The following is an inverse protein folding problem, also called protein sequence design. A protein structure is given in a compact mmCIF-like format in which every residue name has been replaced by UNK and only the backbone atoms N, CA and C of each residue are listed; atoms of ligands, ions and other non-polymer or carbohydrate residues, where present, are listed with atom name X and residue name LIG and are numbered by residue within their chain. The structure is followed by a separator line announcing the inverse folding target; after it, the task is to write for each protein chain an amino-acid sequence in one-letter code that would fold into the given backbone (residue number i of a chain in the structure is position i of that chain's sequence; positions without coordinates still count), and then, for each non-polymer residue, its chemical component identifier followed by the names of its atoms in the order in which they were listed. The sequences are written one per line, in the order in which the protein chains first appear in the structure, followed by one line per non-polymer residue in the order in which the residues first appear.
data_IF_710393679034
#
_entry.id   IF_710393679034
#
_cell.length_a   1.000
_cell.length_b   1.000
_cell.length_c   1.000
_cell.angle_alpha   90.00
_cell.angle_beta   90.00
_cell.angle_gamma   90.00
#
_symmetry.space_group_name_H-M   'P 1'
#
loop_
_entity.id
_entity.type
_entity.pdbx_description
1 polymer ?
#
# COMPACT_ATOMS: atom_id res chain seq x y z
N UNK A 1 17.16 -0.89 -8.91
CA UNK A 1 16.07 -1.48 -8.16
C UNK A 1 14.70 -0.65 -7.75
N UNK A 2 15.43 0.51 -6.83
CA UNK A 2 14.48 1.74 -6.31
C UNK A 2 13.80 1.99 -6.93
N UNK A 3 14.29 3.18 -8.33
CA UNK A 3 13.14 3.53 -8.77
C UNK A 3 12.19 2.26 -9.38
N UNK A 4 12.28 0.87 -9.72
CA UNK A 4 11.22 0.01 -9.87
C UNK A 4 10.27 0.44 -9.06
N UNK A 5 10.46 0.03 -7.62
CA UNK A 5 9.68 0.02 -6.70
C UNK A 5 8.67 1.40 -6.31
N UNK A 6 9.75 2.68 -6.57
CA UNK A 6 8.81 3.96 -6.50
C UNK A 6 8.16 4.20 -7.50
N UNK A 7 8.08 3.09 -9.28
CA UNK A 7 7.20 3.57 -10.35
C UNK A 7 5.86 2.41 -10.00
N UNK A 8 6.23 1.74 -9.00
CA UNK A 8 4.57 0.82 -8.50
C UNK A 8 4.23 1.17 -7.35
N UNK A 9 4.72 2.03 -6.58
CA UNK A 9 3.79 3.00 -5.63
C UNK A 9 3.60 4.16 -6.16
N UNK A 10 3.80 4.69 -6.89
CA UNK A 10 3.26 6.05 -8.25
C UNK A 10 2.09 5.30 -8.52
N UNK A 11 2.13 4.24 -9.22
CA UNK A 11 1.46 3.54 -10.16
C UNK A 11 0.02 3.82 -8.83
N UNK A 12 -0.13 2.83 -7.76
CA UNK A 12 -1.12 2.87 -7.11
C UNK A 12 -1.33 4.48 -6.91
N UNK A 13 -1.09 5.37 -5.96
CA UNK A 13 -1.17 7.40 -5.93
C UNK A 13 -1.65 7.35 -6.73
N UNK A 14 -1.29 7.07 -8.51
CA UNK A 14 -2.19 7.37 -10.03
C UNK A 14 -3.39 6.72 -9.70
N UNK A 15 -3.72 5.62 -8.92
CA UNK A 15 -5.07 4.59 -9.71
C UNK A 15 -6.10 5.23 -8.41
N UNK A 16 -5.58 5.79 -6.80
CA UNK A 16 -6.22 6.55 -5.90
C UNK A 16 -7.03 7.88 -6.58
N UNK A 17 -5.76 8.98 -7.18
CA UNK A 17 -6.19 10.11 -7.68
C UNK A 17 -6.97 9.57 -8.88
N UNK A 18 -7.10 8.99 -9.74
CA UNK A 18 -7.87 8.04 -10.76
C UNK A 18 -9.25 8.12 -10.26
N UNK A 19 -9.59 7.52 -9.15
CA UNK A 19 -10.71 7.41 -8.94
C UNK A 19 -11.80 8.14 -8.17
N UNK A 20 -11.37 9.72 -8.18
CA UNK A 20 -12.20 10.63 -7.50
C UNK A 20 -13.25 11.25 -8.49
N UNK A 21 -12.96 10.63 -9.82
CA UNK A 21 -14.47 10.70 -10.33
C UNK A 21 -15.68 9.77 -10.23
N UNK A 22 -15.48 8.99 -9.31
CA UNK A 22 -15.90 7.62 -8.76
C UNK A 22 -16.64 8.11 -7.00
N UNK A 23 -15.94 9.25 -7.06
CA UNK A 23 -16.60 10.24 -5.41
C UNK A 23 -17.38 10.87 -5.70
N UNK A 24 -18.08 10.64 -4.74
CA UNK A 24 -19.49 11.70 -4.34
C UNK A 24 -18.94 13.18 -4.24
N UNK A 25 -20.32 13.71 -5.24
CA UNK A 25 -19.82 15.51 -5.93
C UNK A 25 -19.51 15.95 -4.51
N UNK A 26 -20.51 15.78 -3.24
CA UNK A 26 -20.07 16.67 -2.17
C UNK A 26 -18.73 16.62 -1.11
N UNK A 27 -18.43 15.08 -1.66
CA UNK A 27 -17.31 14.38 -0.59
C UNK A 27 -15.61 14.82 -1.44
N UNK A 28 -15.67 15.40 -2.80
CA UNK A 28 -14.81 15.08 -3.90
C UNK A 28 -13.62 16.01 -3.06
N UNK A 29 -13.90 17.28 -2.57
CA UNK A 29 -12.44 18.34 -2.14
C UNK A 29 -12.38 18.01 -0.92
N UNK A 30 -13.07 17.11 -0.04
CA UNK A 30 -12.31 16.54 1.11
C UNK A 30 -11.70 15.13 1.12
N UNK A 31 -11.97 15.00 -0.33
CA UNK A 31 -10.96 13.44 -0.77
C UNK A 31 -10.11 14.47 -1.47
N UNK A 32 -9.69 15.18 -2.35
CA UNK A 32 -8.65 15.48 -2.68
C UNK A 32 -7.48 15.90 -1.99
N UNK A 33 -7.87 16.74 -0.63
CA UNK A 33 -7.18 17.01 0.44
C UNK A 33 -6.36 16.23 1.14
N UNK A 34 -7.51 14.81 1.28
CA UNK A 34 -6.25 13.61 1.79
C UNK A 34 -5.42 13.12 0.72
N UNK A 35 -5.80 13.44 -0.55
CA UNK A 35 -4.83 12.73 -1.49
C UNK A 35 -3.62 13.46 -1.31
N UNK A 36 -4.24 14.86 -0.88
CA UNK A 36 -2.87 15.72 -1.48
C UNK A 36 -1.63 15.52 -0.34
N UNK A 37 -2.49 15.20 1.28
CA UNK A 37 -1.44 14.72 2.33
C UNK A 37 -0.94 13.22 2.05
N UNK A 38 -1.49 12.38 1.69
CA UNK A 38 -0.95 11.24 1.18
C UNK A 38 0.21 11.36 -0.10
N UNK A 39 0.04 12.12 -0.86
CA UNK A 39 1.19 12.70 -1.82
C UNK A 39 2.39 13.12 -1.51
N UNK A 40 1.74 13.84 -0.51
CA UNK A 40 3.04 14.63 0.31
C UNK A 40 3.85 13.60 1.19
N UNK A 41 3.29 13.43 1.99
CA UNK A 41 4.02 12.11 2.87
C UNK A 41 4.95 11.39 1.83
N UNK A 42 3.97 10.45 0.89
CA UNK A 42 4.66 10.00 -0.22
C UNK A 42 6.01 10.40 -0.95
N UNK A 43 6.07 11.56 -1.22
CA UNK A 43 7.41 12.42 -1.92
C UNK A 43 8.15 12.39 -1.00
N UNK A 44 8.11 12.30 0.39
CA UNK A 44 8.98 12.93 1.83
C UNK A 44 9.35 11.03 1.75
N UNK A 45 8.82 9.79 2.02
CA UNK A 45 9.49 8.72 2.01
C UNK A 45 9.91 8.32 0.38
N UNK A 46 10.01 9.20 -0.37
CA UNK A 46 10.93 8.48 -2.08
C UNK A 46 10.11 7.65 -2.64
N UNK A 47 8.91 7.58 -2.23
CA UNK A 47 7.52 6.54 -3.18
C UNK A 47 8.28 5.09 -1.88
N UNK A 48 8.55 5.25 -1.23
CA UNK A 48 9.31 3.63 -0.76
C UNK A 48 10.01 2.67 -1.27
N UNK A 49 10.89 3.49 -2.31
CA UNK A 49 11.70 3.45 -2.91
C UNK A 49 13.01 1.99 -2.28
N UNK A 50 13.13 2.84 -1.26
CA UNK A 50 13.98 1.65 -0.08
C UNK A 50 13.54 -0.04 0.10
N UNK A 51 12.20 -0.23 -0.26
CA UNK A 51 11.75 -1.55 -0.33
C UNK A 51 12.62 -2.56 -1.28
N UNK A 52 13.15 -2.01 -2.19
CA UNK A 52 13.85 -2.78 -3.01
C UNK A 52 15.30 -2.40 -3.51
N UNK A 53 15.94 -1.65 -2.54
CA UNK A 53 17.25 -1.56 -2.50
C UNK A 53 17.93 -2.04 -1.20
N UNK A 54 18.81 -2.87 -1.99
CA UNK A 54 19.72 -4.12 -1.10
C UNK A 54 21.31 -3.23 0.00
N UNK A 55 20.87 -2.07 -0.42
CA UNK A 55 21.83 -1.10 0.47
C UNK A 55 21.62 -0.53 1.48
N UNK A 56 19.60 -0.23 1.66
CA UNK A 56 19.20 0.11 3.21
C UNK A 56 19.32 -0.95 4.15
N UNK A 57 19.24 -0.44 5.17
CA UNK A 57 18.84 -1.56 6.67
C UNK A 57 17.68 -2.65 6.43
N UNK A 58 18.21 -3.21 6.97
CA UNK A 58 17.50 -4.73 6.98
C UNK A 58 15.64 -4.55 7.60
N UNK A 59 15.70 -3.70 8.29
CA UNK A 59 14.49 -3.27 8.69
C UNK A 59 13.54 -2.69 7.65
N UNK A 60 14.45 -2.00 6.19
CA UNK A 60 13.49 -1.83 5.51
C UNK A 60 13.26 -2.47 4.03
N UNK A 61 14.37 -3.08 3.98
CA UNK A 61 14.23 -3.67 2.40
C UNK A 61 13.60 -5.20 2.68
N UNK A 62 13.08 -5.30 1.62
CA UNK A 62 12.56 -6.85 0.92
C UNK A 62 13.49 -7.67 0.78
N UNK A 63 15.15 -7.53 0.78
CA UNK A 63 15.70 -8.19 0.20
C UNK A 63 16.61 -8.52 0.81
N UNK A 64 17.93 -9.49 0.61
CA UNK A 64 18.87 -9.72 1.79
C UNK A 64 19.97 -8.99 1.13
N UNK A 65 21.47 -8.82 1.70
CA UNK A 65 22.22 -7.53 1.79
C UNK A 65 23.06 -8.14 0.19
N UNK A 66 22.85 -9.07 -0.70
CA UNK A 66 22.89 -9.99 -1.67
C UNK A 66 22.41 -9.60 -3.07
N UNK A 67 20.80 -8.73 -2.83
CA UNK A 67 19.50 -8.71 -3.20
C UNK A 67 19.06 -9.97 -3.57
N UNK A 68 18.86 -10.64 -2.63
CA UNK A 68 17.66 -12.17 -3.11
C UNK A 68 16.48 -11.48 -1.89
N UNK A 69 15.22 -11.80 -3.06
CA UNK A 69 13.86 -11.40 -2.78
C UNK A 69 13.25 -12.69 -2.60
N UNK A 70 12.69 -12.92 -1.73
CA UNK A 70 12.34 -14.11 -1.14
C UNK A 70 10.47 -13.72 -1.36
N UNK A 71 9.77 -14.90 -2.25
CA UNK A 71 8.08 -14.52 -2.02
C UNK A 71 7.87 -14.62 -0.66
N UNK A 72 6.81 -13.86 -0.21
CA UNK A 72 6.06 -13.94 0.88
C UNK A 72 4.25 -14.47 1.44
N UNK A 73 4.52 -15.67 0.01
CA UNK A 73 2.74 -16.10 -0.18
C UNK A 73 2.07 -15.23 -0.62
N UNK A 74 0.73 -16.24 -0.63
CA UNK A 74 -0.38 -15.26 -1.31
C UNK A 74 -1.14 -14.47 -0.28
N UNK A 75 -1.96 -13.54 -0.44
CA UNK A 75 -2.26 -12.69 0.66
C UNK A 75 -3.11 -14.06 2.02
N UNK A 76 -3.34 -15.00 1.77
CA UNK A 76 -3.88 -15.95 2.40
C UNK A 76 -3.13 -17.29 3.11
N UNK A 77 -1.74 -16.69 2.89
CA UNK A 77 -1.08 -17.51 3.62
C UNK A 77 -0.07 -16.80 4.31
N UNK A 78 1.30 -17.03 5.58
CA UNK A 78 2.12 -16.42 5.79
C UNK A 78 3.14 -16.73 5.04
N UNK A 79 3.72 -17.69 4.32
CA UNK A 79 4.45 -18.72 3.43
C UNK A 79 4.39 -18.30 2.03
N UNK A 80 5.57 -18.77 1.50
CA UNK A 80 5.09 -19.28 -0.18
C UNK A 80 5.76 -20.53 0.12
N UNK A 81 4.47 -21.68 -0.69
CA UNK A 81 4.57 -23.10 -0.41
C UNK A 81 5.80 -23.82 -1.16
N UNK A 82 5.87 -22.83 -2.21
CA UNK A 82 6.93 -23.17 -3.85
C UNK A 82 8.14 -22.34 -3.49
N UNK A 83 8.81 -21.61 -2.07
CA UNK A 83 9.83 -20.88 -2.05
C UNK A 83 10.21 -20.41 -3.19
N UNK A 84 9.33 -19.80 -3.43
CA UNK A 84 10.26 -18.79 -4.84
C UNK A 84 11.36 -17.47 -4.25
N UNK A 85 12.05 -17.72 -5.25
CA UNK A 85 13.22 -16.84 -5.32
C UNK A 85 13.90 -15.63 -6.08
N UNK A 86 14.07 -14.55 -6.04
CA UNK A 86 14.59 -14.54 -6.94
C UNK A 86 15.75 -13.04 -6.91
N UNK A 87 17.39 -13.15 -7.60
CA UNK A 87 17.92 -11.85 -7.48
C UNK A 87 18.13 -10.96 -8.72
N UNK A 88 17.05 -9.58 -8.83
CA UNK A 88 17.31 -8.93 -9.98
C UNK A 88 18.71 -8.00 -10.02
N UNK A 89 19.44 -8.45 -8.86
CA UNK A 89 20.75 -7.88 -9.20
C UNK A 89 21.81 -8.53 -9.66
N UNK A 90 21.27 -9.71 -10.08
CA UNK A 90 22.42 -10.71 -10.95
C UNK A 90 22.66 -10.49 -12.15
N UNK A 91 21.45 -9.91 -12.83
CA UNK A 91 21.77 -9.89 -14.50
C UNK A 91 20.12 -9.74 -14.88
N UNK A 92 20.81 -9.10 -16.38
CA UNK A 92 19.71 -8.24 -16.65
C UNK A 92 18.25 -9.39 -16.75
N UNK A 93 18.18 -10.61 -16.95
CA UNK A 93 17.26 -11.24 -17.52
C UNK A 93 16.31 -11.48 -15.93
N UNK A 94 17.20 -11.44 -14.93
CA UNK A 94 16.52 -12.13 -13.52
C UNK A 94 15.75 -10.07 -13.59
N UNK A 95 16.08 -9.02 -13.60
CA UNK A 95 15.97 -7.79 -13.81
C UNK A 95 14.60 -8.00 -14.40
N UNK A 96 14.28 -8.30 -15.48
CA UNK A 96 13.46 -8.40 -16.34
C UNK A 96 12.13 -9.30 -15.84
N UNK A 97 12.65 -10.45 -15.25
CA UNK A 97 11.44 -11.48 -14.92
C UNK A 97 11.08 -11.09 -13.26
N UNK A 98 12.24 -10.18 -12.69
CA UNK A 98 11.44 -9.60 -11.32
C UNK A 98 10.08 -8.33 -11.42
N UNK A 99 9.79 -8.11 -12.83
CA UNK A 99 8.95 -7.30 -13.30
C UNK A 99 7.31 -7.99 -13.27
N UNK A 100 7.66 -9.17 -13.38
CA UNK A 100 6.44 -10.02 -13.49
C UNK A 100 6.05 -10.03 -11.68
N UNK A 101 6.73 -9.90 -10.95
CA UNK A 101 6.16 -10.35 -9.26
C UNK A 101 5.69 -8.94 -8.84
N UNK A 102 4.82 -9.06 -8.12
CA UNK A 102 3.99 -8.23 -7.79
C UNK A 102 3.94 -7.73 -6.19
N UNK A 103 3.96 -6.14 -5.92
CA UNK A 103 3.01 -6.06 -4.29
C UNK A 103 1.67 -6.29 -4.53
N UNK A 104 1.20 -7.08 -3.98
CA UNK A 104 -0.11 -7.77 -4.16
C UNK A 104 -0.72 -6.79 -2.40
N UNK A 105 -1.93 -6.61 -2.56
CA UNK A 105 -2.56 -5.61 -1.26
C UNK A 105 -3.25 -6.80 -0.77
N UNK A 106 -2.74 -7.39 0.65
CA UNK A 106 -3.58 -8.23 1.00
C UNK A 106 -4.94 -7.27 1.45
N UNK A 107 -5.58 -6.61 1.94
CA UNK A 107 -6.98 -5.48 1.98
C UNK A 107 -6.60 -4.93 0.22
N UNK A 108 -7.45 -5.00 -0.27
CA UNK A 108 -7.59 -5.27 -1.88
C UNK A 108 -7.71 -3.27 -1.93
N UNK A 109 -6.60 -2.75 -2.67
CA UNK A 109 -7.06 -1.45 -2.90
C UNK A 109 -8.02 -1.38 -3.64
N UNK A 110 -8.12 -1.49 -4.90
CA UNK A 110 -9.52 -1.28 -5.82
C UNK A 110 -10.75 -1.44 -5.05
N UNK A 111 -10.70 -2.50 -4.55
CA UNK A 111 -12.40 -3.30 -4.42
C UNK A 111 -12.52 -3.07 -2.90
N UNK A 112 -11.42 -2.40 -2.03
CA UNK A 112 -12.25 -2.46 -0.32
C UNK A 112 -11.35 -1.20 0.18
N UNK A 113 -9.72 -0.82 -0.18
CA UNK A 113 -9.68 0.47 0.62
C UNK A 113 -10.06 1.64 0.33
N UNK A 114 -9.92 1.79 -1.58
CA UNK A 114 -10.25 3.42 -1.90
C UNK A 114 -11.64 3.53 -1.99
N UNK A 115 -12.60 2.75 -2.18
CA UNK A 115 -13.80 2.81 -1.82
C UNK A 115 -14.15 3.03 -0.50
N UNK A 116 -13.66 2.49 0.15
CA UNK A 116 -13.96 2.61 1.62
C UNK A 116 -13.75 3.97 2.12
N UNK A 117 -12.52 4.76 1.44
CA UNK A 117 -11.97 5.88 2.06
C UNK A 117 -12.98 6.84 1.50
N UNK A 118 -13.50 6.72 0.14
CA UNK A 118 -14.42 7.89 -0.31
C UNK A 118 -15.70 7.76 0.51
N UNK A 119 -16.00 6.35 0.90
CA UNK A 119 -17.37 6.51 1.87
C UNK A 119 -16.99 7.02 3.20
N UNK A 120 -16.57 6.79 3.72
CA UNK A 120 -15.65 7.43 5.33
C UNK A 120 -15.68 8.86 4.68
N UNK A 121 -15.27 9.56 4.15
CA UNK A 121 -15.25 11.12 3.92
C UNK A 121 -16.78 11.41 3.52
N UNK A 122 -17.49 10.93 2.85
CA UNK A 122 -18.34 11.47 2.73
C UNK A 122 -19.91 11.06 3.97
N UNK A 123 -19.67 9.75 4.14
CA UNK A 123 -20.43 9.70 5.81
C UNK A 123 -19.57 10.14 7.71
N UNK A 124 -18.78 10.90 7.36
CA UNK A 124 -17.56 11.62 8.70
C UNK A 124 -18.77 12.10 9.57
N UNK A 125 -19.66 12.84 9.13
CA UNK A 125 -20.62 13.32 9.83
C UNK A 125 -19.98 14.12 11.08
N UNK A 126 -19.03 15.02 10.81
CA UNK A 126 -18.23 15.45 12.05
C UNK A 126 -16.87 15.09 12.36
N UNK A 127 -16.93 13.89 11.87
CA UNK A 127 -15.91 12.82 12.39
C UNK A 127 -14.45 13.38 11.76
N UNK A 128 -13.22 13.39 11.63
CA UNK A 128 -11.84 13.49 11.29
C UNK A 128 -11.18 11.79 10.34
N UNK A 129 -11.35 11.87 9.39
CA UNK A 129 -11.02 10.38 8.93
C UNK A 129 -9.52 10.41 9.21
N UNK A 130 -9.13 9.06 9.60
CA UNK A 130 -7.54 8.85 9.61
C UNK A 130 -7.03 8.42 8.56
N UNK A 131 -6.54 9.38 7.76
CA UNK A 131 -6.32 9.04 6.47
C UNK A 131 -4.40 8.51 6.35
N UNK A 132 -3.89 8.43 7.60
CA UNK A 132 -2.27 7.78 7.81
C UNK A 132 -2.72 6.67 8.03
N UNK A 133 -4.39 5.77 8.08
CA UNK A 133 -4.52 4.25 8.67
C UNK A 133 -4.63 4.02 7.00
N UNK A 134 -5.50 4.28 6.31
CA UNK A 134 -5.75 4.70 4.41
C UNK A 134 -4.11 4.48 4.02
N UNK A 135 -3.64 5.46 4.65
CA UNK A 135 -1.95 5.22 3.87
C UNK A 135 -0.76 4.03 4.13
N UNK A 136 -1.02 3.41 5.30
CA UNK A 136 -0.50 2.40 5.35
C UNK A 136 -1.23 1.16 4.44
N UNK A 137 -2.31 0.97 4.47
CA UNK A 137 -3.02 0.45 3.31
C UNK A 137 -2.52 0.28 2.34
N UNK A 138 -2.89 1.57 1.56
CA UNK A 138 -2.51 2.09 0.18
C UNK A 138 -0.58 1.52 -0.23
N UNK A 139 0.12 2.14 0.53
CA UNK A 139 1.49 2.01 0.03
C UNK A 139 2.42 2.18 1.39
N UNK A 140 2.51 0.87 2.09
CA UNK A 140 2.92 0.28 3.14
C UNK A 140 3.41 -0.93 3.00
N UNK A 141 4.26 -2.02 3.57
CA UNK A 141 4.40 -3.25 3.67
C UNK A 141 2.93 -3.92 4.81
N UNK A 142 2.84 -3.08 5.58
CA UNK A 142 1.34 -3.18 6.37
C UNK A 142 0.66 -4.08 5.86
N UNK A 143 0.33 -3.58 4.39
CA UNK A 143 -0.77 -4.56 3.52
C UNK A 143 -0.38 -4.69 2.46
N UNK A 144 0.94 -5.27 1.71
CA UNK A 144 1.95 -4.89 0.86
C UNK A 144 2.93 -6.52 0.94
N UNK A 145 2.60 -7.63 -0.17
CA UNK A 145 3.22 -8.55 0.14
C UNK A 145 4.00 -8.94 -1.34
N UNK A 146 4.91 -8.91 -1.37
CA UNK A 146 5.72 -9.32 -2.92
C UNK A 146 5.84 -10.63 -3.04
N UNK A 147 5.24 -10.99 -4.02
CA UNK A 147 4.46 -12.13 -4.38
C UNK A 147 5.23 -12.46 -6.04
N UNK A 148 5.63 -13.85 -5.98
CA UNK A 148 5.66 -14.24 -7.45
C UNK A 148 4.37 -14.59 -7.95
N UNK A 149 4.32 -14.44 -9.28
CA UNK A 149 3.24 -14.57 -10.37
C UNK A 149 2.23 -15.19 -9.96
N UNK A 150 2.92 -16.58 -9.93
CA UNK A 150 1.97 -17.73 -9.56
C UNK A 150 1.47 -18.03 -7.79
N UNK A 151 2.03 -16.91 -7.27
CA UNK A 151 1.24 -16.96 -5.99
C UNK A 151 0.39 -15.50 -5.66
N UNK A 152 0.40 -15.00 -6.70
CA UNK A 152 -0.46 -13.73 -7.32
C UNK A 152 -2.10 -14.35 -7.19
N UNK A 153 -2.93 -14.32 -6.29
CA UNK A 153 -4.07 -14.92 -6.68
C UNK A 153 -5.49 -13.42 -6.95
N UNK A 154 -5.50 -13.75 -7.77
CA UNK A 154 -6.51 -12.58 -8.69
C UNK A 154 -8.14 -13.28 -8.27
N UNK A 155 -8.03 -13.75 -7.42
CA UNK A 155 -9.57 -13.67 -6.56
C UNK A 155 -9.75 -12.98 -5.88
N UNK A 156 -10.96 -12.17 -5.25
CA UNK A 156 -11.53 -11.70 -4.48
C UNK A 156 -10.51 -11.81 -3.37
N UNK A 157 -10.29 -11.03 -2.33
CA UNK A 157 -9.62 -11.69 -0.89
C UNK A 157 -10.32 -11.39 0.21
N UNK A 158 -11.85 -11.14 -0.28
CA UNK A 158 -12.82 -10.94 1.03
C UNK A 158 -12.58 -10.34 1.78
N UNK A 159 -11.51 -9.24 2.47
CA UNK A 159 -10.77 -8.57 3.51
C UNK A 159 -11.17 -7.31 3.72
N UNK A 160 -11.53 -6.85 4.62
CA UNK A 160 -12.19 -5.62 4.89
C UNK A 160 -11.61 -4.56 5.87
N UNK A 161 -11.14 -3.57 5.59
CA UNK A 161 -10.98 -2.28 6.34
C UNK A 161 -11.05 -2.62 8.07
N UNK A 162 -10.67 -2.42 8.85
CA UNK A 162 -10.61 -2.19 10.41
C UNK A 162 -11.40 -0.95 10.48
N UNK A 163 -12.72 -0.84 10.63
CA UNK A 163 -13.98 0.18 10.86
C UNK A 163 -13.07 0.83 11.89
N UNK A 164 -12.37 0.18 13.22
CA UNK A 164 -12.18 0.90 14.73
C UNK A 164 -11.06 1.83 14.19
N UNK A 165 -10.25 1.70 12.92
CA UNK A 165 -9.17 2.42 12.63
C UNK A 165 -9.86 3.71 11.55
N UNK A 166 -11.08 3.49 10.45
CA UNK A 166 -10.99 4.87 9.81
C UNK A 166 -11.16 6.04 9.80
N UNK A 167 -11.91 6.16 11.52
CA UNK A 167 -11.99 7.52 12.24
C UNK A 167 -10.48 7.98 13.50
N UNK A 168 -9.99 9.02 13.39
CA UNK A 168 -9.58 9.59 14.71
C UNK A 168 -10.21 9.48 16.00
N UNK A 169 -9.69 8.83 16.74
CA UNK A 169 -10.20 9.00 18.19
C UNK A 169 -10.41 10.35 18.88
N UNK A 170 -11.65 11.17 18.98
CA UNK A 170 -11.76 12.38 19.76
C UNK A 170 -11.13 12.50 20.96
N UNK A 171 -9.83 13.10 20.65
CA UNK A 171 -8.95 14.24 21.92
C UNK A 171 -10.25 13.77 23.29
N UNK A 172 -10.34 13.22 24.36
CA UNK A 172 -11.19 13.78 25.43
C UNK A 172 -10.23 14.90 25.89
N UNK A 173 -10.77 15.97 25.75
CA UNK A 173 -10.41 17.16 26.45
C UNK A 173 -10.85 16.63 28.02
N UNK A 174 -9.93 16.30 28.78
CA UNK A 174 -10.52 16.20 30.15
C UNK A 174 -10.93 18.11 30.51
N UNK A 175 -12.05 18.73 30.48
CA UNK A 175 -11.95 19.44 31.82
C UNK A 175 -11.54 19.26 33.28
N UNK A 176 -10.66 19.73 33.80
CA UNK A 176 -10.12 19.29 35.36
C UNK A 176 -11.07 20.61 35.68
N UNK A 177 -12.14 20.56 36.54
CA UNK A 177 -13.06 21.53 37.22
C UNK A 177 -12.02 21.62 38.21
#
# INVERSE_FOLDING_TARGET
MRYSCESRIRSYMKEVNNFISNVHPTARDAYKRIIDLMSDKLKSAKYNGCYFDRREEEAVRLCTTEGWFSCQGPFDRDDCPCKHSINPYSNKESRILFSTWNLDHIIEKKRTVVPELAEAVKTRDGREVNWEYFYQLLFTIDNLKLVHIACHKKTGHNLSCDKTKIYRKRKQTHEIS
#
